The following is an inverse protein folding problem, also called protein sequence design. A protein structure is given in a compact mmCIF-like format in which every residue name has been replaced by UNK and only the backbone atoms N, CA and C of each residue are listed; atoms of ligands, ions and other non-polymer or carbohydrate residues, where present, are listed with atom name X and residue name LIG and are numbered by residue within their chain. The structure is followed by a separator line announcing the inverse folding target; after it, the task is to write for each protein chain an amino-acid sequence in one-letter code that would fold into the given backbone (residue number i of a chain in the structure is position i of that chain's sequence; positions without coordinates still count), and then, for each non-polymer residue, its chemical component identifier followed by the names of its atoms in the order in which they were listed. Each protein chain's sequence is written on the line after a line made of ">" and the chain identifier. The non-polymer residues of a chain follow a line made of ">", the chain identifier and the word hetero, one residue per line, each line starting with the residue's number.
data_IF_883028826878
#
_entry.id   IF_883028826878
#
_cell.length_a   1.000
_cell.length_b   1.000
_cell.length_c   1.000
_cell.angle_alpha   90.00
_cell.angle_beta   90.00
_cell.angle_gamma   90.00
#
_symmetry.space_group_name_H-M   'P 1'
#
loop_
_entity.id
_entity.type
_entity.pdbx_description
1 polymer ?
#
# COMPACT_ATOMS: atom_id res chain seq x y z
N UNK A 1 3.39 8.61 21.65
CA UNK A 1 3.52 6.89 21.58
C UNK A 1 2.87 6.57 19.86
N UNK A 2 2.97 6.84 18.50
CA UNK A 2 2.14 6.65 17.21
C UNK A 2 2.56 4.81 17.34
N UNK A 3 1.28 4.03 17.81
CA UNK A 3 1.58 3.10 17.42
C UNK A 3 0.49 2.79 16.04
N UNK A 4 0.82 1.81 15.06
CA UNK A 4 -0.23 1.28 14.21
C UNK A 4 -1.58 1.02 14.78
N UNK A 5 -2.51 1.62 14.31
CA UNK A 5 -3.77 1.25 15.08
C UNK A 5 -4.52 0.52 14.54
N UNK A 6 -5.07 -0.63 15.39
CA UNK A 6 -5.60 -1.88 15.13
C UNK A 6 -7.12 -1.48 14.55
N UNK A 7 -7.96 -1.20 13.59
CA UNK A 7 -8.81 -0.61 13.00
C UNK A 7 -9.69 -2.02 13.56
N UNK A 8 -11.03 -1.50 14.32
CA UNK A 8 -12.07 -2.33 14.28
C UNK A 8 -13.17 -2.01 13.05
N UNK A 9 -13.22 -3.25 12.05
CA UNK A 9 -14.16 -3.22 11.36
C UNK A 9 -15.46 -3.36 11.77
N UNK A 10 -16.46 -3.13 12.19
CA UNK A 10 -17.54 -3.30 12.40
C UNK A 10 -18.71 -3.48 11.35
N UNK A 11 -18.92 -4.97 10.69
CA UNK A 11 -19.92 -5.16 9.98
C UNK A 11 -21.34 -4.45 10.00
N UNK A 12 -22.02 -3.77 9.11
CA UNK A 12 -23.22 -3.73 9.13
C UNK A 12 -23.99 -4.55 9.42
N UNK A 13 -24.81 -4.51 10.63
CA UNK A 13 -25.85 -5.26 11.03
C UNK A 13 -26.44 -6.19 9.83
N UNK A 14 -26.33 -7.48 9.72
CA UNK A 14 -26.67 -8.64 8.73
C UNK A 14 -26.00 -8.55 7.23
N UNK A 15 -24.97 -7.59 7.61
CA UNK A 15 -24.14 -8.00 6.11
C UNK A 15 -22.83 -9.04 6.52
N UNK A 16 -22.57 -10.31 5.63
CA UNK A 16 -21.39 -10.78 5.93
C UNK A 16 -20.38 -10.21 4.98
N UNK A 17 -20.18 -8.64 4.56
CA UNK A 17 -18.70 -8.33 4.20
C UNK A 17 -19.25 -6.89 4.11
N UNK A 18 -18.23 -6.15 4.23
CA UNK A 18 -18.60 -4.40 4.35
C UNK A 18 -18.26 -3.81 2.65
N UNK A 19 -18.79 -2.89 2.04
CA UNK A 19 -19.23 -2.15 0.75
C UNK A 19 -19.13 -1.05 1.26
N UNK A 20 -17.56 0.07 0.96
CA UNK A 20 -17.99 1.55 0.82
C UNK A 20 -16.91 1.65 -0.46
N UNK A 21 -18.33 3.27 -0.42
CA UNK A 21 -17.86 4.22 -1.24
C UNK A 21 -17.70 5.40 -0.88
N UNK A 22 -16.78 5.83 -0.95
CA UNK A 22 -15.95 7.18 -0.68
C UNK A 22 -15.84 8.17 -1.61
N UNK A 23 -16.72 9.34 -1.61
CA UNK A 23 -16.36 10.23 -2.68
C UNK A 23 -15.91 11.58 -1.67
N UNK A 24 -14.93 11.75 -2.66
CA UNK A 24 -13.71 13.40 -2.31
C UNK A 24 -13.48 12.74 -0.61
N UNK A 25 -13.48 11.80 0.22
CA UNK A 25 -12.98 11.84 1.66
C UNK A 25 -11.37 12.13 1.99
N UNK A 26 -11.21 12.91 3.04
CA UNK A 26 -10.22 12.72 3.56
C UNK A 26 -9.92 11.02 3.72
N UNK A 27 -8.40 10.86 2.84
CA UNK A 27 -8.05 8.99 2.92
C UNK A 27 -6.67 9.06 3.73
N UNK A 28 -6.60 9.60 4.96
CA UNK A 28 -5.53 10.04 5.90
C UNK A 28 -5.79 9.24 7.14
N UNK A 29 -6.39 7.89 6.99
CA UNK A 29 -5.89 6.90 8.11
C UNK A 29 -4.93 6.67 8.53
N UNK A 30 -4.25 6.20 10.07
CA UNK A 30 -2.87 6.38 9.81
C UNK A 30 -2.23 4.87 9.31
N UNK A 31 -1.23 4.40 9.43
CA UNK A 31 -0.67 3.01 9.15
C UNK A 31 -1.29 2.15 10.15
N UNK A 32 -2.08 1.14 9.25
CA UNK A 32 -3.15 0.54 10.02
C UNK A 32 -3.46 -1.16 9.77
N UNK A 33 -3.26 -1.99 10.65
CA UNK A 33 -3.62 -3.28 9.86
C UNK A 33 -5.28 -3.78 10.64
N UNK A 34 -5.88 -4.71 10.15
CA UNK A 34 -6.84 -5.65 10.61
C UNK A 34 -7.05 -7.19 9.90
N UNK A 35 -7.83 -8.16 10.91
CA UNK A 35 -7.63 -9.22 10.03
C UNK A 35 -8.62 -9.52 9.09
N UNK A 36 -9.08 -8.99 8.36
CA UNK A 36 -10.30 -9.09 7.08
C UNK A 36 -8.80 -8.92 6.23
N UNK A 37 -9.42 -9.36 4.49
CA UNK A 37 -9.05 -9.00 3.70
C UNK A 37 -9.70 -7.85 3.03
N UNK A 38 -8.85 -7.23 2.01
CA UNK A 38 -9.37 -5.58 1.65
C UNK A 38 -9.10 -5.57 0.40
N UNK A 39 -10.02 -5.26 -0.34
CA UNK A 39 -10.17 -5.17 -1.94
C UNK A 39 -10.17 -3.33 -1.76
N UNK A 40 -9.70 -2.86 -2.32
CA UNK A 40 -9.24 -0.91 -2.50
C UNK A 40 -9.43 -0.74 -4.03
N UNK A 41 -10.55 0.01 -4.63
CA UNK A 41 -10.14 0.57 -6.09
C UNK A 41 -10.12 2.21 -5.78
N UNK A 42 -9.01 3.16 -6.50
CA UNK A 42 -9.02 3.96 -5.95
C UNK A 42 -9.81 5.03 -7.48
N UNK A 43 -10.83 5.31 -7.53
CA UNK A 43 -11.57 6.08 -8.34
C UNK A 43 -10.98 7.82 -8.70
N UNK A 44 -10.51 8.17 -8.02
CA UNK A 44 -9.62 9.23 -7.49
C UNK A 44 -8.94 9.71 -6.65
N UNK A 45 -7.94 10.97 -7.15
CA UNK A 45 -6.62 11.09 -6.00
C UNK A 45 -5.58 10.46 -6.40
N UNK A 46 -4.47 11.18 -6.17
CA UNK A 46 -3.34 10.90 -5.87
C UNK A 46 -2.43 10.89 -4.60
N UNK A 47 -1.22 9.95 -4.46
CA UNK A 47 -0.39 9.74 -3.37
C UNK A 47 0.55 8.44 -3.61
N UNK A 48 0.86 8.21 -2.29
CA UNK A 48 2.02 7.26 -1.77
C UNK A 48 0.75 5.97 -1.17
N UNK A 49 1.10 4.48 -1.24
CA UNK A 49 0.23 3.70 -1.05
C UNK A 49 1.61 3.10 -0.27
N UNK A 50 1.22 2.60 0.96
CA UNK A 50 2.21 1.68 1.81
C UNK A 50 1.94 0.36 2.17
N UNK A 51 2.27 -0.37 1.93
CA UNK A 51 1.88 -1.95 2.38
C UNK A 51 3.18 -3.19 2.76
N UNK A 52 2.96 -3.20 4.03
CA UNK A 52 3.99 -3.88 4.78
C UNK A 52 5.33 -2.84 4.38
N UNK A 53 6.10 -3.69 3.67
CA UNK A 53 7.65 -2.32 3.17
C UNK A 53 7.72 -2.18 2.53
N UNK A 54 7.09 -2.43 1.77
CA UNK A 54 6.42 -1.70 -0.14
C UNK A 54 5.71 -0.19 0.24
N UNK A 55 6.65 0.48 -0.83
CA UNK A 55 6.10 2.20 -1.12
C UNK A 55 6.10 2.44 -2.42
N UNK A 56 4.46 3.01 -3.27
CA UNK A 56 4.31 3.20 -4.54
C UNK A 56 3.69 3.98 -4.52
N UNK A 57 3.48 4.73 -5.96
CA UNK A 57 2.67 5.49 -6.42
C UNK A 57 1.13 5.01 -6.35
N UNK A 58 0.13 5.77 -5.83
CA UNK A 58 -1.32 5.62 -6.76
C UNK A 58 -1.53 6.89 -6.71
N UNK A 59 -2.89 6.01 -7.89
CA UNK A 59 -3.83 6.92 -9.06
C UNK A 59 -5.11 6.59 -9.17
N UNK A 60 -5.88 7.64 -10.18
CA UNK A 60 -7.20 6.74 -10.70
C UNK A 60 -6.78 5.16 -11.44
N UNK A 61 -8.00 4.43 -11.02
CA UNK A 61 -7.76 3.07 -11.56
C UNK A 61 -6.81 2.39 -10.98
N UNK A 62 -6.00 2.19 -9.88
CA UNK A 62 -5.35 1.21 -8.70
C UNK A 62 -6.19 0.30 -7.65
N UNK A 63 -5.99 -1.02 -7.65
CA UNK A 63 -6.67 -2.18 -7.08
C UNK A 63 -5.52 -2.89 -7.01
N UNK A 64 -5.71 -2.86 -5.85
CA UNK A 64 -4.99 -3.68 -4.71
C UNK A 64 -5.99 -4.31 -3.72
N UNK A 65 -5.79 -5.87 -3.92
CA UNK A 65 -5.81 -6.83 -2.84
C UNK A 65 -5.34 -6.89 -1.52
N UNK A 66 -5.49 -6.51 -0.26
CA UNK A 66 -4.55 -6.74 1.09
C UNK A 66 -4.93 -7.90 1.73
N UNK A 67 -4.21 -8.98 2.28
CA UNK A 67 -4.22 -10.07 3.01
C UNK A 67 -4.54 -9.55 4.62
N UNK A 68 -5.06 -10.75 5.50
CA UNK A 68 -5.00 -10.08 6.68
C UNK A 68 -4.28 -9.98 7.80
N UNK A 69 -4.30 -8.74 8.06
CA UNK A 69 -3.18 -8.66 9.07
C UNK A 69 -2.24 -7.92 8.54
N UNK A 70 -2.15 -7.65 6.92
CA UNK A 70 -0.84 -6.94 6.33
C UNK A 70 -1.05 -4.97 6.22
N UNK A 71 -0.09 -4.81 7.01
CA UNK A 71 -0.13 -3.47 7.22
C UNK A 71 0.17 -2.52 6.26
N UNK A 72 -1.12 -1.20 5.94
CA UNK A 72 -0.88 -0.61 5.38
C UNK A 72 -1.47 0.65 5.64
N UNK A 73 -1.07 1.69 4.48
CA UNK A 73 -2.00 3.26 4.21
C UNK A 73 -1.58 3.78 3.12
N UNK A 74 -2.74 4.49 2.72
CA UNK A 74 -2.95 5.46 1.57
C UNK A 74 -2.42 6.91 2.51
N UNK A 75 -1.35 7.24 1.70
CA UNK A 75 -1.37 8.58 1.72
C UNK A 75 -1.23 9.98 0.96
N UNK A 76 -2.18 11.20 0.68
CA UNK A 76 -2.79 11.83 -0.25
C UNK A 76 -1.88 12.87 -0.69
N UNK A 77 -1.21 12.87 -1.72
CA UNK A 77 -0.63 14.29 -1.98
C UNK A 77 -1.36 15.38 -2.30
N UNK A 78 -1.19 16.63 -1.26
CA UNK A 78 -1.88 17.39 -1.35
C UNK A 78 -1.12 18.71 -0.76
N UNK A 79 -1.16 20.01 -1.16
CA UNK A 79 -0.50 21.16 -0.59
C UNK A 79 -1.41 21.95 1.15
N UNK A 80 -2.63 21.25 0.60
CA UNK A 80 -3.59 21.43 1.81
C UNK A 80 -4.30 20.32 2.10
N UNK A 81 -5.05 20.55 3.48
CA UNK A 81 -6.05 18.76 3.65
C UNK A 81 -7.31 19.08 3.09
N UNK A 82 -7.85 20.64 2.25
CA UNK A 82 -8.96 20.39 1.29
C UNK A 82 -8.76 20.05 -0.05
N UNK A 83 -7.45 19.93 -0.29
CA UNK A 83 -7.06 19.53 -1.85
C UNK A 83 -6.47 17.60 -1.55
N UNK A 84 -6.03 17.69 -0.34
CA UNK A 84 -6.00 16.12 -0.10
C UNK A 84 -7.30 15.09 -0.21
N UNK A 85 -7.74 14.83 -0.83
CA UNK A 85 -8.94 13.83 -1.37
C UNK A 85 -9.32 12.70 -2.48
N UNK A 86 -9.75 11.69 -1.65
CA UNK A 86 -9.65 10.79 -2.77
C UNK A 86 -11.09 10.15 -2.74
N UNK A 87 -11.59 9.91 -4.34
CA UNK A 87 -12.68 9.01 -4.77
C UNK A 87 -12.24 6.96 -4.54
N UNK A 88 -12.43 6.37 -3.52
CA UNK A 88 -12.83 4.72 -3.27
C UNK A 88 -13.88 4.34 -3.46
N UNK A 89 -13.52 2.51 -3.94
CA UNK A 89 -14.40 1.56 -2.92
C UNK A 89 -13.34 0.96 -2.52
N UNK A 90 -13.81 0.29 -1.27
CA UNK A 90 -12.73 -0.47 -0.34
C UNK A 90 -14.01 -1.77 0.05
N UNK A 91 -13.84 -2.57 -0.10
CA UNK A 91 -14.74 -4.08 0.10
C UNK A 91 -14.02 -4.98 1.12
N UNK A 92 -14.37 -4.95 2.48
CA UNK A 92 -13.51 -5.51 3.38
C UNK A 92 -14.31 -7.20 4.26
N UNK A 93 -13.80 -8.43 4.01
CA UNK A 93 -14.32 -9.42 4.32
C UNK A 93 -13.64 -9.91 5.60
N UNK A 94 -13.98 -11.14 6.12
CA UNK A 94 -13.30 -12.16 6.32
C UNK A 94 -13.18 -13.41 5.63
N UNK A 95 -12.18 -14.01 5.73
CA UNK A 95 -11.47 -15.43 5.30
C UNK A 95 -13.06 -16.23 5.11
N UNK A 96 -13.51 -16.25 6.32
CA UNK A 96 -14.73 -17.04 6.45
C UNK A 96 -16.09 -16.94 6.39
N UNK A 97 -16.11 -15.61 5.48
CA UNK A 97 -17.58 -14.84 5.38
C UNK A 97 -18.93 -15.55 4.62
N UNK A 98 -18.43 -16.41 4.56
CA UNK A 98 -19.82 -17.57 3.72
C UNK A 98 -19.39 -19.00 4.80
N UNK A 99 -18.56 -19.20 5.63
CA UNK A 99 -18.04 -20.52 6.11
C UNK A 99 -16.92 -20.69 6.33
N UNK A 100 -16.44 -21.43 7.07
CA UNK A 100 -15.03 -21.90 7.33
C UNK A 100 -14.29 -22.76 6.03
N UNK A 101 -15.39 -23.43 5.43
CA UNK A 101 -15.14 -24.20 4.62
C UNK A 101 -15.64 -23.77 3.07
N UNK A 102 -15.92 -23.03 3.00
CA UNK A 102 -16.28 -22.70 1.95
C UNK A 102 -15.49 -22.27 0.70
N UNK A 103 -14.55 -21.53 0.59
CA UNK A 103 -13.48 -21.58 -0.37
C UNK A 103 -12.40 -22.76 -0.35
N UNK A 104 -12.98 -23.89 0.29
CA UNK A 104 -12.11 -25.19 -0.24
C UNK A 104 -13.23 -25.87 -1.23
N UNK A 105 -13.82 -25.27 -1.58
CA UNK A 105 -14.54 -26.16 -2.75
C UNK A 105 -13.74 -26.25 -4.19
N UNK A 106 -13.92 -26.93 -4.85
CA UNK A 106 -12.96 -27.28 -6.29
C UNK A 106 -13.07 -26.15 -7.06
N UNK A 107 -14.44 -25.58 -6.92
CA UNK A 107 -14.99 -24.47 -8.21
C UNK A 107 -14.28 -23.15 -7.55
N UNK A 108 -13.72 -23.06 -6.20
CA UNK A 108 -13.35 -21.70 -5.85
C UNK A 108 -11.83 -21.83 -5.45
N UNK A 109 -11.42 -22.70 -5.99
CA UNK A 109 -10.07 -23.01 -5.82
C UNK A 109 -8.79 -21.47 -6.27
N UNK A 110 -9.10 -21.16 -7.03
CA UNK A 110 -8.56 -20.16 -7.77
C UNK A 110 -8.69 -18.50 -6.55
N UNK A 111 -9.90 -18.39 -6.08
CA UNK A 111 -9.95 -17.63 -5.15
C UNK A 111 -9.03 -18.17 -3.58
N UNK A 112 -9.61 -19.38 -3.66
CA UNK A 112 -8.34 -19.69 -2.31
C UNK A 112 -7.13 -19.26 -2.67
N UNK A 113 -6.67 -19.44 -3.69
CA UNK A 113 -5.29 -19.46 -4.37
C UNK A 113 -4.59 -17.60 -4.11
N UNK A 114 -6.11 -17.01 -4.55
CA UNK A 114 -5.83 -15.69 -4.40
C UNK A 114 -5.92 -14.91 -3.10
N UNK A 115 -6.23 -15.91 -1.80
CA UNK A 115 -6.22 -15.35 -0.80
C UNK A 115 -4.96 -15.45 -0.32
N UNK A 116 -4.15 -16.84 -0.41
CA UNK A 116 -2.77 -17.00 -0.09
C UNK A 116 -1.67 -15.99 -0.43
N UNK A 117 -1.86 -15.91 -2.18
CA UNK A 117 -1.12 -14.55 -2.65
C UNK A 117 -1.62 -13.29 -1.78
N UNK A 118 -2.37 -12.72 -1.60
CA UNK A 118 -2.97 -11.79 -0.52
C UNK A 118 -2.36 -11.23 0.09
N UNK A 119 -1.96 -12.24 1.21
CA UNK A 119 -0.43 -11.99 2.50
C UNK A 119 0.47 -10.72 1.53
N UNK A 120 0.64 -11.18 0.63
CA UNK A 120 1.72 -10.17 0.10
C UNK A 120 1.52 -8.92 -0.31
N UNK A 121 0.05 -8.60 -0.17
CA UNK A 121 -0.48 -7.55 -0.84
C UNK A 121 -0.27 -7.86 -2.72
N UNK A 122 -1.84 -7.73 -3.40
CA UNK A 122 -1.58 -7.74 -4.65
C UNK A 122 -2.19 -6.90 -5.44
N UNK A 123 -0.91 -5.71 -6.35
CA UNK A 123 -1.28 -4.80 -7.03
C UNK A 123 -2.16 -5.46 -8.67
N UNK A 124 -3.33 -5.08 -9.25
CA UNK A 124 -3.53 -5.36 -10.09
C UNK A 124 -3.29 -4.50 -11.53
N UNK A 125 -2.96 -4.77 -12.69
CA UNK A 125 -2.86 -3.96 -13.80
C UNK A 125 -3.86 -4.02 -14.83
N UNK A 126 -3.43 -3.90 -16.24
CA UNK A 126 -4.00 -4.06 -17.55
C UNK A 126 -5.15 -4.27 -17.43
N UNK A 127 -5.76 -5.35 -18.29
CA UNK A 127 -7.05 -5.28 -18.54
C UNK A 127 -8.09 -5.98 -17.62
N UNK A 128 -7.12 -6.73 -16.73
CA UNK A 128 -8.19 -7.17 -15.19
C UNK A 128 -8.59 -5.97 -14.60
N UNK A 129 -7.54 -4.89 -14.16
CA UNK A 129 -7.80 -3.75 -13.55
C UNK A 129 -9.02 -2.89 -14.09
N UNK A 130 -8.93 -2.97 -15.29
CA UNK A 130 -9.84 -2.09 -15.95
C UNK A 130 -11.79 -3.01 -15.85
N UNK A 131 -11.51 -4.67 -16.02
CA UNK A 131 -12.82 -4.98 -16.01
C UNK A 131 -13.08 -5.14 -14.45
N UNK A 132 -12.18 -5.76 -13.67
CA UNK A 132 -12.96 -4.94 -12.04
C UNK A 132 -13.21 -3.83 -11.48
N UNK A 133 -12.82 -2.93 -12.05
CA UNK A 133 -13.31 -1.36 -11.53
C UNK A 133 -14.73 -1.22 -12.15
N UNK A 134 -14.60 -1.66 -13.45
CA UNK A 134 -16.05 -1.18 -13.73
C UNK A 134 -17.02 -2.22 -13.27
N UNK A 135 -16.53 -3.46 -12.83
CA UNK A 135 -18.12 -4.55 -11.84
C UNK A 135 -18.19 -3.70 -10.40
N UNK A 136 -17.04 -2.97 -9.70
CA UNK A 136 -16.79 -2.49 -8.47
C UNK A 136 -17.83 -1.69 -8.67
N UNK A 137 -17.79 -0.53 -9.71
CA UNK A 137 -18.22 0.58 -10.09
C UNK A 137 -19.84 0.47 -10.18
N UNK A 138 -20.35 -0.83 -10.92
CA UNK A 138 -21.82 -1.02 -10.72
C UNK A 138 -22.50 -1.57 -9.27
N UNK A 139 -21.59 -3.06 -9.01
CA UNK A 139 -21.32 -2.99 -7.62
C UNK A 139 -22.29 -1.66 -6.55
N UNK A 140 -21.22 -0.66 -6.54
CA UNK A 140 -21.49 0.64 -6.22
C UNK A 140 -22.94 0.96 -5.98
N UNK A 141 -23.62 0.62 -6.49
CA UNK A 141 -25.17 1.49 -7.07
C UNK A 141 -25.95 0.07 -6.77
N UNK A 142 -25.45 -1.08 -6.65
CA UNK A 142 -26.89 -2.35 -6.78
C UNK A 142 -26.88 -2.40 -5.17
N UNK A 143 -28.35 -1.98 -4.97
CA UNK A 143 -28.95 -2.32 -3.50
C UNK A 143 -29.63 -3.51 -2.80
N UNK A 144 -30.00 -4.52 -3.71
CA UNK A 144 -29.94 -6.25 -3.37
C UNK A 144 -28.32 -6.58 -2.87
N UNK A 145 -28.43 -7.15 -1.79
CA UNK A 145 -27.63 -7.88 -1.23
C UNK A 145 -27.32 -9.04 -1.45
N UNK A 146 -28.42 -9.60 -2.10
CA UNK A 146 -27.67 -11.32 -2.26
C UNK A 146 -27.19 -11.07 -4.25
N UNK A 147 -27.03 -9.80 -4.55
CA UNK A 147 -26.53 -9.15 -6.45
C UNK A 147 -24.66 -9.07 -5.84
N UNK A 148 -25.19 -8.10 -4.60
CA UNK A 148 -23.32 -8.00 -4.37
C UNK A 148 -22.99 -8.71 -4.12
N UNK A 149 -23.35 -9.96 -3.13
CA UNK A 149 -22.75 -10.91 -2.36
C UNK A 149 -22.36 -11.94 -3.81
N UNK A 150 -23.18 -11.95 -4.87
CA UNK A 150 -22.87 -12.82 -6.19
C UNK A 150 -21.72 -11.95 -6.98
N UNK A 151 -21.83 -10.55 -7.00
CA UNK A 151 -20.63 -9.44 -7.82
C UNK A 151 -19.72 -9.84 -7.33
N UNK A 152 -19.60 -9.92 -5.57
CA UNK A 152 -18.34 -10.26 -4.99
C UNK A 152 -17.56 -11.39 -5.41
N UNK A 153 -18.36 -12.42 -5.53
CA UNK A 153 -17.42 -13.66 -5.88
C UNK A 153 -17.25 -13.72 -6.74
N UNK A 154 -17.74 -13.09 -8.17
CA UNK A 154 -17.31 -13.02 -9.62
C UNK A 154 -16.05 -11.86 -9.59
N UNK A 155 -16.02 -10.79 -8.78
CA UNK A 155 -14.83 -10.27 -8.84
C UNK A 155 -13.24 -10.36 -8.48
N UNK A 156 -14.06 -11.48 -6.84
CA UNK A 156 -12.58 -12.70 -6.81
C UNK A 156 -12.40 -13.69 -7.71
N UNK A 157 -12.96 -14.43 -8.33
CA UNK A 157 -13.44 -15.23 -9.56
C UNK A 157 -12.10 -14.93 -10.50
N UNK A 158 -12.35 -13.54 -10.58
CA UNK A 158 -12.23 -12.74 -12.17
C UNK A 158 -10.50 -12.21 -11.32
N UNK A 159 -10.26 -11.93 -10.54
CA UNK A 159 -8.61 -11.83 -9.68
C UNK A 159 -8.11 -13.11 -9.33
N UNK A 160 -8.72 -13.82 -9.44
CA UNK A 160 -7.99 -15.51 -9.10
C UNK A 160 -7.44 -16.22 -9.98
N UNK A 161 -8.17 -15.61 -11.13
CA UNK A 161 -7.96 -16.28 -12.56
C UNK A 161 -6.95 -16.09 -13.13
N UNK A 162 -6.38 -14.35 -13.15
CA UNK A 162 -5.50 -13.50 -13.38
C UNK A 162 -4.14 -13.77 -13.36
N UNK A 163 -3.17 -13.27 -14.52
CA UNK A 163 -2.02 -13.21 -14.46
C UNK A 163 -1.84 -11.60 -14.45
N UNK A 164 -2.42 -11.02 -14.82
CA UNK A 164 -1.97 -9.67 -14.62
C UNK A 164 -1.86 -8.56 -13.34
N UNK A 165 -0.61 -9.46 -12.83
CA UNK A 165 -1.03 -8.68 -11.01
C UNK A 165 0.71 -8.39 -11.02
N UNK A 166 0.82 -7.82 -10.09
CA UNK A 166 2.07 -7.78 -9.39
C UNK A 166 2.11 -7.91 -7.36
N UNK A 167 2.95 -8.91 -7.26
CA UNK A 167 3.08 -8.64 -5.55
C UNK A 167 3.65 -7.88 -5.33
N UNK A 168 3.21 -6.86 -3.96
CA UNK A 168 3.80 -5.68 -3.51
C UNK A 168 4.71 -6.01 -2.29
N UNK A 169 4.38 -7.08 -1.20
CA UNK A 169 5.47 -7.31 -0.86
C UNK A 169 6.34 -8.73 -0.54
N UNK A 170 6.97 -9.08 -1.37
CA UNK A 170 7.36 -10.76 -1.65
C UNK A 170 7.98 -11.14 -0.58
N UNK A 171 8.07 -10.03 0.19
CA UNK A 171 9.05 -10.78 1.30
C UNK A 171 8.24 -11.44 2.97
N UNK A 172 7.13 -11.47 2.66
CA UNK A 172 5.63 -11.76 3.30
C UNK A 172 5.36 -13.33 2.98
N UNK A 173 5.89 -13.85 1.12
CA UNK A 173 5.82 -14.91 0.86
C UNK A 173 6.35 -16.23 2.00
N UNK A 174 7.48 -15.45 2.51
CA UNK A 174 8.88 -16.19 3.21
C UNK A 174 8.67 -16.66 4.38
N UNK A 175 7.59 -15.88 5.10
CA UNK A 175 7.26 -16.87 6.65
C UNK A 175 5.70 -16.31 6.90
N UNK A 176 5.01 -17.45 6.80
CA UNK A 176 4.34 -17.51 8.39
C UNK A 176 4.52 -16.57 9.10
N UNK A 177 4.08 -15.40 9.22
CA UNK A 177 4.64 -14.59 10.60
C UNK A 177 3.72 -14.93 11.75
N UNK A 178 3.75 -15.02 12.62
CA UNK A 178 2.78 -15.54 13.60
C UNK A 178 2.34 -13.72 14.64
N UNK A 179 0.99 -14.01 14.89
CA UNK A 179 0.25 -13.03 15.49
C UNK A 179 1.36 -11.83 16.76
N UNK A 180 2.07 -12.56 16.74
CA UNK A 180 2.65 -11.98 17.90
C UNK A 180 4.04 -11.22 17.02
N UNK A 181 4.39 -12.07 15.98
CA UNK A 181 5.57 -11.23 15.18
C UNK A 181 4.84 -10.02 14.19
N UNK A 182 3.93 -10.07 13.75
CA UNK A 182 3.53 -9.03 13.70
C UNK A 182 2.78 -7.97 14.50
N UNK A 183 2.65 -8.45 15.33
CA UNK A 183 2.21 -7.56 16.26
C UNK A 183 3.16 -6.24 16.90
N UNK A 184 4.46 -6.88 16.32
CA UNK A 184 6.08 -6.81 17.21
C UNK A 184 6.77 -5.44 15.99
N UNK A 185 6.50 -6.22 14.93
CA UNK A 185 6.94 -5.18 13.56
C UNK A 185 6.09 -4.10 12.81
N UNK A 186 4.51 -4.11 13.06
CA UNK A 186 4.03 -3.22 12.61
C UNK A 186 3.71 -2.00 13.02
N UNK A 187 4.44 -1.52 14.67
CA UNK A 187 4.09 -0.26 14.89
C UNK A 187 5.98 0.46 14.42
N UNK A 188 6.56 -0.82 14.21
CA UNK A 188 7.77 -0.29 13.50
C UNK A 188 7.72 0.52 12.36
N UNK A 189 7.21 -0.46 11.55
CA UNK A 189 6.68 0.19 10.17
C UNK A 189 5.62 1.14 10.32
N UNK A 190 5.14 1.57 11.22
CA UNK A 190 4.16 2.82 11.12
C UNK A 190 5.18 4.15 11.70
N UNK A 191 5.57 3.82 12.60
CA UNK A 191 7.25 4.62 13.23
C UNK A 191 7.82 5.35 11.93
N UNK A 192 8.01 4.02 10.89
CA UNK A 192 9.20 4.49 9.55
C UNK A 192 8.17 5.65 8.87
N UNK A 193 6.49 5.19 8.76
CA UNK A 193 6.01 5.79 7.15
C UNK A 193 5.50 7.27 8.19
N UNK A 194 5.88 7.27 9.10
CA UNK A 194 5.26 8.77 9.99
C UNK A 194 6.47 9.61 9.65
N UNK A 195 7.68 9.22 10.23
CA UNK A 195 8.57 9.92 10.67
C UNK A 195 9.92 9.88 9.46
N UNK A 196 9.98 8.87 8.08
CA UNK A 196 10.93 9.00 7.53
C UNK A 196 11.83 10.10 6.67
N UNK A 197 10.84 11.02 7.12
CA UNK A 197 11.21 12.44 6.70
C UNK A 197 12.51 12.93 7.79
N UNK A 198 12.18 13.07 8.81
CA UNK A 198 12.64 13.33 9.92
C UNK A 198 13.88 12.27 10.68
N UNK A 199 14.59 13.01 11.77
CA UNK A 199 15.29 12.03 11.87
C UNK A 199 15.06 11.17 12.47
N UNK A 200 15.36 9.77 12.17
CA UNK A 200 15.04 8.45 12.53
C UNK A 200 15.94 7.70 13.47
N UNK A 201 15.28 7.04 14.68
CA UNK A 201 16.26 6.65 15.55
C UNK A 201 16.12 5.11 15.68
N UNK A 202 17.64 4.78 15.46
CA UNK A 202 17.30 3.06 15.47
C UNK A 202 17.01 2.74 16.80
N UNK A 203 17.62 3.56 17.93
CA UNK A 203 16.88 3.21 19.64
C UNK A 203 15.60 3.06 19.49
N UNK A 204 14.59 3.71 18.96
CA UNK A 204 13.46 4.18 19.86
C UNK A 204 12.62 3.21 18.48
N UNK A 205 12.90 2.62 17.67
CA UNK A 205 12.32 1.84 16.39
C UNK A 205 12.79 0.07 17.18
N UNK A 206 13.85 0.20 18.10
CA UNK A 206 14.51 -1.66 18.52
C UNK A 206 14.00 -1.18 20.09
N UNK A 207 13.09 -0.24 20.81
CA UNK A 207 12.19 -0.06 21.76
C UNK A 207 10.74 0.13 21.49
N UNK A 208 10.58 0.49 20.13
CA UNK A 208 8.72 0.05 19.97
C UNK A 208 8.59 -1.49 19.57
N UNK A 209 9.89 -1.75 19.08
CA UNK A 209 9.74 -4.12 19.18
C UNK A 209 10.06 -4.45 20.31
N UNK A 210 9.92 -3.98 21.24
CA UNK A 210 10.76 -4.10 22.77
C UNK A 210 12.15 -4.91 22.66
N UNK A 211 13.03 -4.41 21.92
CA UNK A 211 13.93 -5.40 21.58
C UNK A 211 15.64 -4.13 22.15
N UNK A 212 16.56 -4.94 21.87
CA UNK A 212 17.61 -4.45 22.59
C UNK A 212 18.01 -3.58 20.74
N UNK A 213 19.20 -2.50 20.41
CA UNK A 213 19.37 -2.02 19.21
C UNK A 213 20.11 -3.08 18.68
N UNK A 214 20.67 -4.23 18.50
CA UNK A 214 21.33 -5.14 18.14
C UNK A 214 20.35 -6.60 18.03
N UNK A 215 19.55 -6.73 18.73
CA UNK A 215 18.73 -8.01 18.29
C UNK A 215 17.57 -7.15 17.20
N UNK A 216 17.06 -6.08 17.69
CA UNK A 216 16.44 -5.64 16.29
C UNK A 216 16.73 -5.69 15.10
N UNK A 217 18.15 -5.17 14.98
CA UNK A 217 18.64 -4.92 13.31
C UNK A 217 19.09 -6.33 13.17
N UNK A 218 19.00 -7.69 13.80
CA UNK A 218 18.88 -9.11 12.95
C UNK A 218 17.76 -9.16 12.75
N UNK A 219 16.67 -8.93 13.65
CA UNK A 219 15.35 -9.19 13.57
C UNK A 219 15.12 -8.31 12.48
N UNK A 220 14.96 -7.08 12.31
CA UNK A 220 14.43 -6.79 10.63
C UNK A 220 15.05 -6.79 10.05
N UNK A 221 16.42 -7.47 10.29
CA UNK A 221 16.89 -7.75 8.39
C UNK A 221 16.30 -9.15 8.12
N UNK A 222 15.95 -10.13 9.16
CA UNK A 222 15.91 -11.15 9.15
C UNK A 222 14.00 -11.06 8.17
N UNK A 223 13.43 -10.66 9.31
CA UNK A 223 11.95 -10.37 8.19
C UNK A 223 11.70 -9.90 7.07
N UNK A 224 12.56 -8.54 6.90
CA UNK A 224 12.29 -7.64 5.79
C UNK A 224 13.60 -8.18 4.46
N UNK A 225 13.95 -8.94 5.17
CA UNK A 225 15.60 -8.80 4.56
C UNK A 225 16.49 -7.94 3.94
N UNK A 226 15.95 -6.49 4.56
CA UNK A 226 16.86 -5.53 4.38
C UNK A 226 16.98 -4.79 5.67
N UNK A 227 18.21 -4.05 5.81
CA UNK A 227 18.46 -3.44 7.31
C UNK A 227 17.34 -2.14 7.26
N UNK A 228 17.40 -1.88 8.52
CA UNK A 228 16.22 -0.58 8.51
C UNK A 228 16.70 0.60 8.23
N UNK A 229 17.99 0.78 7.78
CA UNK A 229 18.16 2.15 7.72
C UNK A 229 18.22 1.83 5.87
N UNK A 230 18.43 0.45 5.27
CA UNK A 230 18.18 0.54 4.12
C UNK A 230 16.79 1.31 3.58
N UNK A 231 15.73 0.52 4.34
CA UNK A 231 14.34 0.69 4.20
C UNK A 231 13.80 2.26 4.07
N UNK A 232 14.44 3.12 5.27
CA UNK A 232 14.29 4.21 5.54
C UNK A 232 14.90 5.42 4.38
N UNK A 233 16.01 4.99 3.67
CA UNK A 233 16.74 5.09 2.05
C UNK A 233 15.47 4.92 1.35
N UNK A 234 15.04 3.98 0.85
CA UNK A 234 13.99 3.68 -0.22
C UNK A 234 13.13 4.56 -0.06
N UNK A 235 12.14 4.47 1.03
CA UNK A 235 11.34 5.56 1.30
C UNK A 235 11.53 6.92 1.29
N UNK A 236 12.70 7.42 1.58
CA UNK A 236 13.23 8.88 0.98
C UNK A 236 13.73 9.11 -0.19
N UNK A 237 13.94 8.07 -1.09
CA UNK A 237 14.49 8.18 -2.47
C UNK A 237 13.01 8.18 -3.15
N UNK A 238 11.94 7.54 -2.71
CA UNK A 238 10.61 7.02 -3.15
C UNK A 238 9.84 8.45 -2.76
N UNK A 239 9.35 9.09 -2.08
CA UNK A 239 9.26 10.82 -1.92
C UNK A 239 9.71 11.74 -2.58
N UNK A 240 11.49 11.52 -2.64
CA UNK A 240 12.40 12.58 -3.83
C UNK A 240 11.53 12.12 -5.17
N UNK A 241 11.57 10.83 -6.07
CA UNK A 241 11.31 10.73 -7.06
C UNK A 241 10.12 11.08 -7.58
N UNK A 242 9.34 11.21 -6.52
CA UNK A 242 7.95 11.88 -7.08
C UNK A 242 7.88 13.36 -6.94
N UNK A 243 8.57 14.13 -5.84
CA UNK A 243 8.91 15.71 -6.00
C UNK A 243 10.06 16.15 -7.04
N UNK A 244 10.31 15.24 -7.75
CA UNK A 244 11.40 15.58 -8.72
C UNK A 244 10.00 15.68 -9.54
N UNK A 245 9.57 14.65 -9.94
CA UNK A 245 8.26 14.73 -11.18
C UNK A 245 7.55 15.88 -11.03
N UNK A 246 7.00 16.20 -10.01
CA UNK A 246 5.65 16.72 -9.63
C UNK A 246 6.04 18.01 -9.48
N UNK A 247 7.11 18.77 -9.04
CA UNK A 247 7.48 19.86 -8.44
C UNK A 247 8.38 20.79 -9.08
N UNK A 248 8.42 21.78 -9.40
CA UNK A 248 9.52 22.48 -9.28
C UNK A 248 10.43 23.16 -8.80
N UNK A 249 10.65 22.30 -7.16
CA UNK A 249 11.19 22.66 -6.54
C UNK A 249 13.20 22.03 -6.98
N UNK A 250 13.53 23.67 -6.06
CA UNK A 250 15.55 22.93 -6.44
C UNK A 250 15.68 21.60 -5.89
N UNK A 251 16.47 20.89 -6.30
CA UNK A 251 16.96 19.27 -6.13
C UNK A 251 17.58 19.49 -4.21
N UNK A 252 18.27 20.64 -3.81
CA UNK A 252 18.60 20.42 -2.87
C UNK A 252 17.43 20.79 -1.58
N UNK A 253 16.12 21.38 -2.21
CA UNK A 253 14.89 21.55 -1.23
C UNK A 253 14.82 20.24 -1.21
N UNK A 254 14.41 19.20 -2.33
CA UNK A 254 14.29 18.32 -2.43
C UNK A 254 14.96 17.08 -1.36
N UNK A 255 15.74 17.45 -1.65
CA UNK A 255 16.78 16.35 -0.64
C UNK A 255 16.39 16.43 0.83
N UNK A 256 16.49 18.12 1.07
CA UNK A 256 16.11 17.92 2.90
C UNK A 256 14.44 17.55 2.77
N UNK A 257 13.76 17.78 2.44
CA UNK A 257 12.01 17.69 2.58
C UNK A 257 12.35 16.38 2.30
N UNK A 258 12.98 15.02 1.67
CA UNK A 258 13.20 14.14 2.02
C UNK A 258 13.40 12.94 3.07
N UNK A 259 14.22 13.98 3.73
CA UNK A 259 14.87 13.84 5.27
C UNK A 259 16.22 13.16 5.12
N UNK A 260 16.94 13.68 3.77
CA UNK A 260 18.31 13.28 3.46
C UNK A 260 18.86 14.70 4.19
N UNK A 261 19.91 14.74 5.52
CA UNK A 261 20.66 15.72 6.10
C UNK A 261 21.68 16.07 5.68
N UNK A 262 22.42 15.65 4.31
CA UNK A 262 23.18 16.02 3.50
C UNK A 262 22.79 16.54 1.81
N UNK A 263 22.89 16.85 0.95
CA UNK A 263 22.64 17.08 -0.38
C UNK A 263 23.64 16.35 -1.27
N UNK A 264 25.12 16.12 -0.86
CA UNK A 264 26.34 15.57 -1.37
C UNK A 264 25.55 13.62 -1.59
N UNK A 265 25.33 13.56 0.03
CA UNK A 265 25.05 12.14 0.22
C UNK A 265 23.58 11.62 -0.29
N UNK A 266 22.59 12.12 -0.74
CA UNK A 266 21.75 12.33 -1.28
C UNK A 266 21.86 12.09 -2.78
N UNK A 267 22.86 12.82 -3.15
CA UNK A 267 22.97 12.78 -4.82
C UNK A 267 23.92 11.51 -5.45
N UNK A 268 24.51 10.90 -4.33
CA UNK A 268 25.26 9.71 -4.49
C UNK A 268 24.23 8.73 -4.12
N UNK A 269 23.61 8.91 -3.22
CA UNK A 269 22.44 7.94 -3.17
C UNK A 269 21.85 7.70 -3.62
N UNK A 270 21.38 8.65 -4.59
CA UNK A 270 20.03 8.48 -5.70
C UNK A 270 20.64 8.01 -6.93
N UNK A 271 21.90 8.58 -7.30
CA UNK A 271 22.50 8.21 -8.58
C UNK A 271 22.38 6.53 -8.31
N UNK A 272 23.12 5.73 -7.36
CA UNK A 272 23.45 4.41 -7.15
C UNK A 272 22.36 3.94 -6.75
N UNK A 273 21.16 3.94 -6.76
CA UNK A 273 19.77 3.27 -6.69
C UNK A 273 19.07 3.37 -7.55
N UNK A 274 18.82 4.82 -8.13
CA UNK A 274 18.06 5.25 -9.79
C UNK A 274 18.54 4.95 -10.86
N UNK A 275 20.39 4.86 -10.83
CA UNK A 275 20.99 4.71 -11.85
C UNK A 275 20.68 5.86 -12.86
N UNK A 276 20.47 7.07 -12.32
CA UNK A 276 20.44 8.38 -12.71
C UNK A 276 20.40 9.39 -11.44
N UNK A 277 21.32 10.60 -12.06
CA UNK A 277 21.35 11.63 -11.25
C UNK A 277 19.83 12.25 -10.97
N UNK A 278 19.90 13.06 -9.74
CA UNK A 278 18.15 13.30 -9.47
C UNK A 278 17.47 14.37 -11.03
N UNK A 279 18.98 15.37 -11.44
CA UNK A 279 18.51 16.02 -12.28
C UNK A 279 17.79 15.45 -13.83
N UNK A 280 19.33 14.68 -13.74
CA UNK A 280 18.38 13.79 -14.98
C UNK A 280 17.52 12.63 -14.96
N UNK A 281 16.99 12.94 -13.74
CA UNK A 281 15.72 12.16 -13.46
C UNK A 281 14.74 12.46 -13.96
N UNK A 282 14.45 14.05 -13.33
CA UNK A 282 13.42 14.94 -13.18
C UNK A 282 13.43 15.23 -14.88
N UNK A 283 14.75 15.62 -15.58
CA UNK A 283 14.48 15.76 -17.48
C UNK A 283 14.09 14.79 -17.95
N UNK A 284 14.12 12.91 -17.62
CA UNK A 284 13.06 12.13 -18.62
C UNK A 284 11.88 11.84 -18.08
N UNK A 285 11.38 12.04 -17.37
CA UNK A 285 9.98 11.55 -16.32
C UNK A 285 9.41 13.00 -16.98
N UNK A 286 9.83 14.35 -17.09
CA UNK A 286 8.78 15.40 -17.06
C UNK A 286 8.52 14.91 -18.23
N UNK A 287 9.88 14.74 -19.32
CA UNK A 287 9.55 14.68 -20.99
C UNK A 287 8.45 13.55 -21.44
N UNK A 288 8.17 12.58 -19.92
CA UNK A 288 7.39 11.69 -20.95
C UNK A 288 5.83 12.12 -20.61
N UNK A 289 5.77 13.17 -19.51
CA UNK A 289 4.32 13.83 -19.30
C UNK A 289 3.81 14.51 -20.28
N UNK A 290 4.90 15.33 -20.70
CA UNK A 290 4.66 16.44 -21.87
C UNK A 290 3.99 15.41 -23.46
N UNK A 291 4.56 14.55 -23.80
CA UNK A 291 4.03 13.61 -24.82
C UNK A 291 3.04 12.79 -24.67
N UNK A 292 2.49 12.80 -23.34
CA UNK A 292 1.44 11.53 -23.24
C UNK A 292 0.09 12.87 -23.55
N UNK A 293 0.43 14.29 -23.06
CA UNK A 293 -0.49 15.48 -23.17
C UNK A 293 -0.68 16.23 -24.40
N UNK A 294 0.26 15.59 -25.56
CA UNK A 294 -0.03 16.16 -26.86
C UNK A 294 -0.64 14.82 -27.63
N UNK A 295 -0.92 13.23 -27.16
CA UNK A 295 -1.60 12.62 -28.50
C UNK A 295 -2.99 12.46 -27.56
N UNK A 296 -3.21 13.00 -26.88
CA UNK A 296 -4.90 12.62 -25.82
C UNK A 296 -5.22 14.35 -26.55
#
# INVERSE_FOLDING_TARGET
>A
MIKASFEVIQPVTGQSFLFRKFDKAAFDAPYHFHPEYELTYIMDGYGKRYVGSHMEDFGPGDLVLLGPNLPHCWKLVGDTPELATASAIVVQFDGAFLGDDFFDKNELLHIKKLFQKSACGISFHSNTRTSVNHNLLALSKEKNHFKLLIGLLEVLQKLGTTNDYALLDQNMMVAERSVSEQERINPVFAYLVENFRQPVSLDVAAGIANMTTNAFCKYFKKITRKTFMETIIEYRLNYATQQLVQTDKPISEISFDSGFGDVSHFYKTFKTKMHLSPLNYRKKFMRELDVEEVVG
#
